data_IF_014203354476
#
_entry.id   IF_014203354476
#
_cell.length_a   1.000
_cell.length_b   1.000
_cell.length_c   1.000
_cell.angle_alpha   90.00
_cell.angle_beta   90.00
_cell.angle_gamma   90.00
#
_symmetry.space_group_name_H-M   'P 1'
#
loop_
_entity.id
_entity.type
_entity.pdbx_description
1 polymer ?
#
# COMPACT_ATOMS: atom_id res chain seq x y z
N UNK A 1 -32.64 44.45 -14.67
CA UNK A 1 -31.42 44.48 -13.47
C UNK A 1 -31.61 42.58 -12.78
N UNK A 2 -32.12 41.84 -13.18
CA UNK A 2 -32.38 40.35 -13.06
C UNK A 2 -31.47 39.67 -13.94
N UNK A 3 -32.23 39.94 -15.36
CA UNK A 3 -30.86 39.22 -16.54
C UNK A 3 -29.18 39.13 -16.12
N UNK A 4 -28.74 40.69 -15.96
CA UNK A 4 -27.03 40.85 -15.80
C UNK A 4 -26.62 40.12 -14.36
N UNK A 5 -27.56 39.51 -13.37
CA UNK A 5 -27.08 38.90 -12.36
C UNK A 5 -27.24 37.46 -12.88
N UNK A 6 -27.81 36.90 -13.51
CA UNK A 6 -27.98 35.45 -14.06
C UNK A 6 -26.66 35.24 -15.06
N UNK A 7 -26.31 36.46 -15.72
CA UNK A 7 -25.32 35.88 -17.03
C UNK A 7 -23.77 36.05 -15.76
N UNK A 8 -23.57 36.82 -15.02
CA UNK A 8 -22.22 36.82 -14.25
C UNK A 8 -22.10 36.08 -13.44
N UNK A 9 -23.32 35.44 -12.82
CA UNK A 9 -23.60 34.21 -11.92
C UNK A 9 -23.06 32.71 -12.95
N UNK A 10 -23.25 33.16 -14.45
CA UNK A 10 -22.62 31.96 -15.25
C UNK A 10 -21.62 32.10 -15.70
N UNK A 11 -21.35 33.49 -15.85
CA UNK A 11 -19.56 33.52 -16.20
C UNK A 11 -18.53 32.92 -14.69
N UNK A 12 -19.25 33.56 -13.50
CA UNK A 12 -17.88 33.19 -12.78
C UNK A 12 -18.20 31.78 -12.43
N UNK A 13 -19.14 30.70 -12.69
CA UNK A 13 -19.17 29.44 -12.08
C UNK A 13 -18.34 28.99 -13.27
N UNK A 14 -18.56 29.56 -14.43
CA UNK A 14 -17.40 28.88 -15.95
C UNK A 14 -16.20 29.28 -15.68
N UNK A 15 -15.76 30.36 -14.66
CA UNK A 15 -14.74 30.77 -14.85
C UNK A 15 -13.62 30.16 -13.57
N UNK A 16 -14.61 29.39 -12.24
CA UNK A 16 -14.14 28.67 -11.20
C UNK A 16 -14.01 27.58 -11.89
N UNK A 17 -15.10 27.24 -12.56
CA UNK A 17 -14.58 25.64 -13.46
C UNK A 17 -13.50 25.69 -14.04
N UNK A 18 -13.21 26.53 -15.03
CA UNK A 18 -11.83 27.00 -16.01
C UNK A 18 -10.52 27.10 -15.03
N UNK A 19 -11.11 27.78 -13.82
CA UNK A 19 -10.09 28.27 -12.88
C UNK A 19 -9.24 26.57 -11.97
N UNK A 20 -10.42 25.96 -11.89
CA UNK A 20 -10.15 24.51 -11.38
C UNK A 20 -9.87 23.58 -12.11
N UNK A 21 -10.44 23.65 -13.79
CA UNK A 21 -9.52 22.82 -14.56
C UNK A 21 -8.05 23.32 -15.23
N UNK A 22 -7.95 24.31 -15.32
CA UNK A 22 -6.17 24.99 -15.10
C UNK A 22 -6.05 24.35 -14.02
N UNK A 23 -6.18 24.59 -12.91
CA UNK A 23 -5.21 24.29 -11.21
C UNK A 23 -5.19 22.50 -11.32
N UNK A 24 -6.07 21.90 -12.01
CA UNK A 24 -6.10 20.33 -11.57
C UNK A 24 -6.06 19.90 -13.04
N UNK A 25 -4.17 19.76 -12.76
CA UNK A 25 -3.38 18.97 -13.80
C UNK A 25 -3.32 17.65 -13.32
N UNK A 26 -3.07 16.42 -13.80
CA UNK A 26 -2.88 14.89 -13.79
C UNK A 26 -2.22 14.80 -12.72
N UNK A 27 -1.02 15.54 -12.52
CA UNK A 27 0.12 15.36 -11.38
C UNK A 27 -0.57 15.65 -10.32
N UNK A 28 -1.42 16.25 -9.66
CA UNK A 28 -2.25 16.72 -9.25
C UNK A 28 -3.35 15.72 -8.52
N UNK A 29 -3.64 15.20 -9.65
CA UNK A 29 -4.60 14.33 -9.43
C UNK A 29 -3.76 12.99 -9.01
N UNK A 30 -3.25 12.62 -9.67
CA UNK A 30 -1.34 11.69 -9.33
C UNK A 30 -1.30 11.86 -7.55
N UNK A 31 -1.41 13.10 -6.83
CA UNK A 31 -0.63 13.27 -6.09
C UNK A 31 -1.52 13.10 -4.65
N UNK A 32 -3.09 13.57 -5.08
CA UNK A 32 -3.93 13.01 -4.07
C UNK A 32 -4.07 11.86 -4.23
N UNK A 33 -3.66 10.65 -4.98
CA UNK A 33 -4.11 9.81 -5.29
C UNK A 33 -3.18 8.67 -3.93
N UNK A 34 -1.76 9.74 -3.85
CA UNK A 34 -0.99 8.78 -3.58
C UNK A 34 -0.76 9.35 -1.98
N UNK A 35 -0.94 11.20 -1.43
CA UNK A 35 -1.15 12.01 -0.17
C UNK A 35 -2.24 12.10 0.26
N UNK A 36 -3.16 11.89 -0.57
CA UNK A 36 -4.86 12.29 0.05
C UNK A 36 -4.76 10.77 1.06
N UNK A 37 -5.51 10.71 2.34
CA UNK A 37 -5.65 9.32 2.78
C UNK A 37 -6.97 8.87 2.90
N UNK A 38 -7.76 9.47 2.35
CA UNK A 38 -9.11 9.09 2.17
C UNK A 38 -8.70 7.83 0.37
N UNK A 39 -8.32 8.87 -0.63
CA UNK A 39 -8.11 7.93 -1.79
C UNK A 39 -6.41 6.89 -1.38
N UNK A 40 -6.06 7.16 -0.85
CA UNK A 40 -4.57 5.85 -0.47
C UNK A 40 -5.74 4.64 0.23
N UNK A 41 -6.19 4.87 1.00
CA UNK A 41 -6.97 3.83 1.60
C UNK A 41 -7.91 3.12 0.54
N UNK A 42 -8.73 3.84 -0.17
CA UNK A 42 -9.03 2.91 -1.30
C UNK A 42 -8.21 2.60 -1.96
N UNK A 43 -6.95 2.89 -2.57
CA UNK A 43 -6.19 2.42 -3.65
C UNK A 43 -5.64 1.02 -2.79
N UNK A 44 -5.30 0.98 -1.49
CA UNK A 44 -4.55 0.00 -0.84
C UNK A 44 -6.18 -0.70 -0.38
N UNK A 45 -7.02 -0.74 -0.33
CA UNK A 45 -8.57 -1.90 -0.95
C UNK A 45 -8.10 -2.50 -2.10
N UNK A 46 -8.08 -1.47 -2.70
CA UNK A 46 -8.37 -2.28 -4.29
C UNK A 46 -7.07 -2.95 -4.46
N UNK A 47 -6.02 -2.84 -4.38
CA UNK A 47 -4.85 -3.63 -3.99
C UNK A 47 -4.82 -4.90 -3.04
N UNK A 48 -4.91 -5.00 -2.23
CA UNK A 48 -5.51 -5.88 -1.28
C UNK A 48 -6.62 -6.86 -2.11
N UNK A 49 -7.93 -6.25 -2.49
CA UNK A 49 -8.42 -6.91 -3.06
C UNK A 49 -8.32 -8.02 -4.21
N UNK A 50 -7.45 -6.87 -5.15
CA UNK A 50 -6.52 -7.94 -6.37
C UNK A 50 -5.58 -9.48 -6.11
N UNK A 51 -4.83 -8.43 -4.66
CA UNK A 51 -4.06 -10.09 -4.37
C UNK A 51 -4.70 -10.84 -3.95
N UNK A 52 -5.91 -10.34 -2.77
CA UNK A 52 -6.87 -11.22 -2.53
C UNK A 52 -7.43 -12.79 -3.17
N UNK A 53 -7.78 -12.03 -4.45
CA UNK A 53 -8.55 -12.90 -5.75
C UNK A 53 -7.19 -13.98 -6.72
N UNK A 54 -5.83 -13.17 -6.54
CA UNK A 54 -4.80 -14.29 -7.04
C UNK A 54 -4.59 -15.52 -5.93
N UNK A 55 -4.43 -14.80 -4.45
CA UNK A 55 -4.10 -16.14 -3.48
C UNK A 55 -5.45 -17.17 -3.77
N UNK A 56 -6.64 -16.87 -3.92
CA UNK A 56 -7.62 -17.76 -4.12
C UNK A 56 -7.49 -18.63 -5.21
N UNK A 57 -6.90 -18.35 -6.37
CA UNK A 57 -6.53 -19.26 -7.76
C UNK A 57 -5.43 -19.65 -7.09
N UNK A 58 -4.30 -19.82 -6.65
CA UNK A 58 -3.58 -20.17 -6.36
C UNK A 58 -3.73 -21.26 -4.89
N UNK A 59 -4.90 -20.59 -3.71
CA UNK A 59 -5.15 -21.49 -3.20
C UNK A 59 -5.85 -22.64 -3.41
N UNK A 60 -7.11 -22.58 -4.34
CA UNK A 60 -7.83 -23.70 -5.23
C UNK A 60 -7.10 -24.49 -6.04
N UNK A 61 -6.38 -24.43 -7.20
CA UNK A 61 -5.33 -25.18 -7.65
C UNK A 61 -4.25 -25.97 -6.60
N UNK A 62 -3.88 -25.53 -5.94
CA UNK A 62 -3.23 -25.98 -4.57
C UNK A 62 -4.27 -27.51 -4.25
N UNK A 63 -5.32 -27.24 -3.65
CA UNK A 63 -6.39 -28.15 -2.83
C UNK A 63 -7.00 -29.04 -3.91
N UNK A 64 -6.86 -28.54 -4.82
CA UNK A 64 -7.12 -29.52 -6.24
C UNK A 64 -6.31 -30.29 -6.49
N UNK A 65 -4.99 -30.30 -6.10
CA UNK A 65 -3.74 -31.24 -6.92
C UNK A 65 -3.17 -32.00 -5.68
N UNK A 66 -3.67 -31.98 -3.80
CA UNK A 66 -2.82 -31.96 -3.45
C UNK A 66 -4.20 -33.00 -2.34
N UNK A 67 -4.81 -33.78 -3.01
CA UNK A 67 -5.59 -34.93 -2.37
C UNK A 67 -4.79 -36.41 -3.05
N UNK A 68 -3.70 -36.71 -3.97
CA UNK A 68 -2.98 -37.41 -4.88
C UNK A 68 -1.32 -37.45 -3.87
N UNK A 69 -0.84 -36.80 -3.73
CA UNK A 69 0.43 -36.21 -3.35
C UNK A 69 1.32 -36.22 -2.03
N UNK A 70 0.66 -36.37 -1.04
CA UNK A 70 0.92 -36.64 0.67
C UNK A 70 2.62 -37.21 0.47
N UNK A 71 3.11 -37.26 -0.75
CA UNK A 71 4.60 -38.67 0.07
C UNK A 71 5.70 -37.94 -0.91
N UNK A 72 5.57 -36.85 -1.17
CA UNK A 72 6.61 -35.94 -2.39
C UNK A 72 6.65 -34.34 -1.84
N UNK A 73 6.15 -34.40 -0.85
CA UNK A 73 6.22 -32.96 -0.23
C UNK A 73 6.88 -32.36 1.11
N UNK A 74 7.99 -33.41 1.22
CA UNK A 74 8.73 -32.73 2.40
C UNK A 74 10.13 -32.41 1.25
N UNK A 75 10.81 -32.52 0.31
CA UNK A 75 12.03 -31.95 -0.12
C UNK A 75 11.64 -30.65 -1.12
N UNK A 76 10.01 -30.81 -1.56
CA UNK A 76 9.98 -29.67 -2.31
C UNK A 76 9.41 -28.31 -1.65
N UNK A 77 9.12 -28.71 -0.64
CA UNK A 77 8.63 -27.82 0.69
C UNK A 77 9.14 -26.19 0.53
N UNK A 78 10.44 -26.82 0.71
CA UNK A 78 11.36 -25.43 1.32
C UNK A 78 11.72 -24.07 -0.28
N UNK A 79 11.97 -25.28 -1.27
CA UNK A 79 12.13 -24.36 -2.96
C UNK A 79 11.09 -24.34 -3.36
N UNK A 80 9.68 -25.22 -2.78
CA UNK A 80 8.35 -24.26 -3.71
C UNK A 80 7.68 -22.94 -2.81
N UNK A 81 7.96 -22.85 -1.18
CA UNK A 81 7.59 -21.79 -0.68
C UNK A 81 8.68 -20.66 -1.05
N UNK A 82 9.66 -21.03 -1.14
CA UNK A 82 10.81 -20.15 -2.07
C UNK A 82 10.37 -19.33 -3.28
N UNK A 83 10.08 -20.15 -4.20
CA UNK A 83 9.31 -19.63 -5.74
C UNK A 83 7.64 -18.79 -5.51
N UNK A 84 6.90 -19.64 -4.54
CA UNK A 84 5.30 -18.90 -4.60
C UNK A 84 5.67 -17.53 -3.55
N UNK A 85 6.88 -17.28 -2.69
CA UNK A 85 6.81 -16.11 -2.07
C UNK A 85 7.50 -14.81 -3.22
N UNK A 86 8.36 -15.56 -4.39
CA UNK A 86 9.10 -14.73 -5.13
C UNK A 86 8.24 -14.33 -6.19
N UNK A 87 7.35 -15.42 -6.60
CA UNK A 87 6.42 -15.48 -7.59
C UNK A 87 5.23 -13.88 -7.34
N UNK A 88 4.95 -14.53 -6.44
CA UNK A 88 4.29 -13.15 -5.38
C UNK A 88 4.53 -11.64 -5.36
N UNK A 89 5.55 -11.91 -5.22
CA UNK A 89 6.70 -10.25 -4.83
C UNK A 89 7.10 -9.84 -6.51
N UNK A 90 6.77 -10.55 -7.30
CA UNK A 90 7.20 -10.21 -8.82
C UNK A 90 5.77 -9.66 -9.19
N UNK A 91 4.82 -10.64 -8.83
CA UNK A 91 3.19 -9.95 -9.02
C UNK A 91 2.67 -8.45 -8.56
N UNK A 92 3.14 -8.39 -7.64
CA UNK A 92 2.73 -7.36 -6.36
C UNK A 92 3.47 -6.02 -7.55
N UNK A 93 4.86 -5.99 -7.38
CA UNK A 93 5.51 -5.21 -8.31
C UNK A 93 5.30 -4.79 -9.55
N UNK A 94 5.05 -5.89 -10.07
CA UNK A 94 4.03 -5.23 -12.02
C UNK A 94 2.91 -5.14 -11.85
N UNK A 95 2.39 -5.50 -10.85
CA UNK A 95 0.76 -4.99 -10.80
C UNK A 95 0.37 -3.59 -10.28
N UNK A 96 1.25 -3.36 -8.94
CA UNK A 96 1.47 -1.45 -8.68
C UNK A 96 1.87 -0.95 -9.76
N UNK A 97 3.18 -1.44 -10.30
CA UNK A 97 3.63 -0.90 -11.39
C UNK A 97 2.86 -0.38 -12.53
N UNK A 98 2.21 -1.30 -12.91
CA UNK A 98 1.09 -1.68 -14.10
C UNK A 98 0.09 -0.30 -14.23
N UNK A 99 -0.73 -0.72 -12.51
CA UNK A 99 -1.71 0.40 -12.32
C UNK A 99 -1.36 2.06 -12.29
N UNK A 100 0.02 1.71 -11.52
CA UNK A 100 0.53 3.49 -11.50
C UNK A 100 0.49 4.02 -13.04
N UNK A 101 1.63 3.40 -13.75
CA UNK A 101 1.49 3.35 -15.33
C UNK A 101 0.20 3.64 -16.12
N UNK A 102 -0.74 3.09 -15.93
CA UNK A 102 -2.20 3.49 -16.87
C UNK A 102 -2.39 4.09 -15.98
N UNK A 103 -2.55 4.95 -14.97
CA UNK A 103 -2.89 6.09 -14.14
C UNK A 103 -1.78 7.23 -14.82
N UNK A 104 -1.06 6.89 -14.86
CA UNK A 104 -0.28 7.87 -15.59
C UNK A 104 -0.03 8.60 -17.38
N UNK A 105 -0.47 7.41 -17.58
CA UNK A 105 -0.57 7.07 -19.39
C UNK A 105 -2.42 8.22 -19.31
N UNK A 106 -3.20 7.71 -18.45
CA UNK A 106 -4.59 8.20 -18.50
C UNK A 106 -4.56 9.79 -18.33
N UNK A 107 -3.36 10.18 -17.22
CA UNK A 107 -3.28 11.72 -17.06
C UNK A 107 -2.39 12.25 -18.23
N UNK A 108 -1.72 11.94 -18.98
CA UNK A 108 -1.20 12.29 -19.68
C UNK A 108 -1.75 12.56 -21.50
N UNK A 109 -2.70 11.42 -21.29
CA UNK A 109 -3.81 12.09 -22.27
C UNK A 109 -4.72 13.05 -21.87
N UNK A 110 -5.17 12.83 -20.74
CA UNK A 110 -6.40 14.14 -20.56
C UNK A 110 -5.81 15.37 -20.58
N UNK A 111 -4.69 15.53 -20.07
CA UNK A 111 -4.44 17.06 -19.85
C UNK A 111 -2.64 17.31 -20.80
N UNK A 112 -2.66 16.57 -21.21
CA UNK A 112 -1.56 16.77 -22.68
C UNK A 112 -0.55 17.78 -22.44
N UNK A 113 0.79 16.73 -21.85
CA UNK A 113 2.30 16.80 -21.93
C UNK A 113 2.74 18.19 -21.21
N UNK A 114 1.59 18.76 -20.48
CA UNK A 114 2.14 20.14 -19.07
C UNK A 114 2.11 19.28 -17.96
N UNK A 115 2.22 18.50 -17.84
CA UNK A 115 2.06 17.78 -16.57
C UNK A 115 3.35 17.89 -15.71
N UNK A 116 4.97 17.80 -15.79
CA UNK A 116 6.21 18.87 -15.25
C UNK A 116 6.48 20.07 -15.27
N UNK A 117 5.33 21.06 -15.18
CA UNK A 117 5.37 22.02 -14.87
C UNK A 117 6.43 22.52 -14.00
N UNK A 118 7.99 23.53 -14.62
CA UNK A 118 8.93 23.85 -13.61
C UNK A 118 8.83 24.15 -12.04
N UNK A 119 7.84 24.11 -11.73
CA UNK A 119 7.14 24.03 -10.45
C UNK A 119 5.71 23.48 -10.51
N UNK A 120 5.91 22.01 -9.74
CA UNK A 120 4.94 21.43 -8.76
C UNK A 120 3.73 21.93 -7.72
N UNK A 121 3.23 22.34 -8.13
CA UNK A 121 2.37 22.66 -6.35
C UNK A 121 1.73 21.63 -6.31
N UNK A 122 2.45 20.57 -5.07
CA UNK A 122 1.79 19.13 -4.82
C UNK A 122 1.36 19.57 -3.07
N UNK A 123 0.24 18.80 -2.81
CA UNK A 123 -0.12 18.55 -1.06
C UNK A 123 1.08 18.32 -0.71
N UNK A 124 2.33 18.34 -0.73
CA UNK A 124 3.72 17.81 0.07
C UNK A 124 4.01 19.08 -0.33
N UNK A 125 3.96 20.85 -0.79
CA UNK A 125 4.40 21.52 -0.92
C UNK A 125 4.87 22.14 -2.57
N UNK A 126 5.81 23.07 -2.55
CA UNK A 126 6.90 23.17 -3.73
C UNK A 126 7.60 22.39 -3.94
N UNK A 127 7.64 21.87 -4.90
CA UNK A 127 8.83 20.44 -5.85
C UNK A 127 9.38 21.06 -7.11
N UNK A 128 10.94 20.78 -7.21
CA UNK A 128 11.43 20.94 -8.75
C UNK A 128 10.75 19.46 -9.01
N UNK A 129 10.72 19.02 -10.42
CA UNK A 129 10.03 18.27 -10.98
C UNK A 129 10.69 17.16 -10.66
N UNK A 130 11.96 16.89 -10.52
CA UNK A 130 13.23 15.62 -10.24
C UNK A 130 12.47 15.08 -8.62
N UNK A 131 12.92 15.95 -7.91
CA UNK A 131 12.84 16.15 -6.23
C UNK A 131 11.53 15.44 -6.28
N UNK A 132 10.21 15.97 -6.34
CA UNK A 132 9.01 15.23 -6.84
C UNK A 132 8.79 13.60 -6.88
N UNK A 133 9.58 13.59 -7.87
CA UNK A 133 9.52 11.97 -8.53
C UNK A 133 10.37 11.14 -7.72
N UNK A 134 11.52 11.55 -7.02
CA UNK A 134 12.22 10.62 -6.27
C UNK A 134 11.10 10.72 -5.21
N UNK A 135 10.61 11.40 -4.46
CA UNK A 135 9.46 11.13 -3.67
C UNK A 135 8.71 10.11 -3.53
N UNK A 136 8.10 10.60 -4.81
CA UNK A 136 7.18 9.55 -5.15
C UNK A 136 7.43 8.21 -5.93
N UNK A 137 8.28 7.80 -6.01
CA UNK A 137 9.41 6.56 -6.28
C UNK A 137 9.77 5.91 -5.02
N UNK A 138 10.18 6.34 -3.76
CA UNK A 138 10.31 6.33 -2.01
C UNK A 138 8.78 5.67 -1.98
N UNK A 139 7.94 6.89 -2.22
CA UNK A 139 6.21 6.03 -1.78
C UNK A 139 6.05 4.86 -2.19
N UNK A 140 6.30 4.39 -3.26
CA UNK A 140 5.59 3.56 -4.03
C UNK A 140 6.17 2.41 -3.18
N UNK A 141 7.64 2.42 -3.47
CA UNK A 141 8.40 1.35 -2.83
C UNK A 141 8.33 1.22 -1.42
N UNK A 142 7.84 1.78 -0.58
CA UNK A 142 7.47 1.45 0.77
C UNK A 142 6.20 0.97 0.56
N UNK A 143 5.24 1.43 -0.01
CA UNK A 143 3.84 1.10 -0.84
C UNK A 143 3.90 -0.63 -1.12
N UNK A 144 5.15 -0.84 -1.89
CA UNK A 144 4.66 -2.72 -2.87
C UNK A 144 5.73 -3.08 -1.45
N UNK A 145 6.56 -2.85 -0.34
CA UNK A 145 7.54 -3.13 0.53
C UNK A 145 6.41 -3.92 1.78
N UNK A 146 5.05 -3.48 1.73
CA UNK A 146 4.46 -3.47 2.72
C UNK A 146 3.42 -4.33 2.35
N UNK A 147 3.20 -4.55 1.11
CA UNK A 147 2.17 -5.78 0.48
C UNK A 147 2.80 -6.69 0.01
N UNK A 148 4.11 -6.83 -0.09
CA UNK A 148 5.20 -8.22 -0.38
C UNK A 148 5.09 -8.80 1.29
N UNK A 149 5.55 -7.87 2.50
CA UNK A 149 5.42 -8.70 3.49
C UNK A 149 3.91 -9.39 3.97
N UNK A 150 2.99 -8.40 3.99
CA UNK A 150 1.46 -8.46 4.48
C UNK A 150 1.00 -10.06 3.38
N UNK A 151 1.45 -10.06 2.22
CA UNK A 151 0.75 -10.82 1.39
C UNK A 151 2.11 -12.52 1.65
N UNK A 152 3.12 -12.01 1.65
CA UNK A 152 4.48 -13.38 2.84
C UNK A 152 3.60 -13.97 3.67
N UNK A 153 3.45 -13.00 4.94
CA UNK A 153 2.72 -13.41 6.05
C UNK A 153 1.27 -14.41 6.01
N UNK A 154 0.41 -13.99 5.01
CA UNK A 154 -1.12 -14.51 4.63
C UNK A 154 -0.68 -16.01 3.85
N UNK A 155 0.69 -15.82 2.67
CA UNK A 155 0.76 -17.43 2.75
C UNK A 155 1.43 -18.18 3.22
N UNK A 156 2.37 -17.50 4.30
CA UNK A 156 2.54 -18.83 5.56
C UNK A 156 1.74 -18.85 6.40
N UNK A 157 0.75 -18.55 6.61
CA UNK A 157 -0.53 -18.73 7.67
C UNK A 157 -1.20 -19.98 6.70
N UNK A 158 -1.95 -19.85 5.49
CA UNK A 158 -2.21 -20.90 4.84
C UNK A 158 -1.95 -22.76 5.11
N UNK A 159 -1.00 -22.86 5.77
CA UNK A 159 -0.48 -24.82 6.27
C UNK A 159 -0.96 -24.20 7.15
N UNK A 160 -1.05 -23.52 8.10
CA UNK A 160 -1.62 -23.49 9.19
C UNK A 160 -3.63 -23.23 9.76
N UNK A 161 -4.00 -22.79 8.88
CA UNK A 161 -5.51 -22.47 8.76
C UNK A 161 -6.34 -22.95 7.48
N UNK A 162 -6.74 -23.98 8.33
CA UNK A 162 -8.08 -24.95 6.74
C UNK A 162 -8.71 -24.02 6.57
N UNK A 163 -9.21 -22.77 7.01
CA UNK A 163 -10.36 -22.07 6.78
C UNK A 163 -9.88 -20.76 5.38
N UNK A 164 -10.23 -21.58 4.17
CA UNK A 164 -9.96 -20.38 3.17
C UNK A 164 -10.30 -19.01 3.20
N UNK A 165 -11.51 -18.60 3.74
CA UNK A 165 -11.80 -17.48 4.12
C UNK A 165 -11.25 -16.70 5.23
N UNK A 166 -10.72 -17.43 6.05
CA UNK A 166 -9.26 -16.64 7.14
C UNK A 166 -8.54 -16.19 6.40
N UNK A 167 -7.57 -17.12 5.33
CA UNK A 167 -6.62 -16.54 4.92
C UNK A 167 -7.11 -15.58 3.80
N UNK A 168 -7.78 -15.53 3.53
CA UNK A 168 -8.63 -14.11 2.54
C UNK A 168 -8.20 -12.81 3.25
N UNK A 169 -8.92 -13.24 4.38
CA UNK A 169 -8.84 -11.51 5.56
C UNK A 169 -8.08 -11.37 6.14
N UNK A 170 -6.56 -12.73 6.16
CA UNK A 170 -5.59 -11.72 7.04
C UNK A 170 -4.67 -10.18 6.66
N UNK A 171 -4.88 -10.46 5.13
CA UNK A 171 -4.11 -8.66 4.67
C UNK A 171 -4.77 -7.88 5.17
N UNK A 172 -6.28 -7.53 4.87
CA UNK A 172 -7.25 -7.09 5.54
C UNK A 172 -7.20 -6.77 7.06
N UNK A 173 -7.35 -7.94 7.98
CA UNK A 173 -6.81 -7.86 9.13
C UNK A 173 -5.89 -7.41 9.63
N UNK A 174 -4.68 -7.94 9.14
CA UNK A 174 -3.35 -7.13 9.46
C UNK A 174 -3.79 -5.55 9.10
N UNK A 175 -4.37 -5.26 8.34
CA UNK A 175 -4.31 -3.42 7.86
C UNK A 175 -5.15 -3.07 9.07
N UNK A 176 -5.93 -3.64 9.17
CA UNK A 176 -7.21 -2.97 10.56
C UNK A 176 -6.92 -3.02 11.84
N UNK A 177 -6.22 -4.24 12.08
CA UNK A 177 -5.86 -4.57 13.42
C UNK A 177 -4.31 -2.95 13.77
N UNK A 178 -3.93 -2.75 12.94
CA UNK A 178 -3.11 -1.65 13.57
C UNK A 178 -3.57 -0.70 13.86
N UNK A 179 -4.82 -0.44 13.10
CA UNK A 179 -5.70 0.65 13.12
C UNK A 179 -6.47 0.69 14.63
N UNK A 180 -7.03 -0.57 14.66
CA UNK A 180 -7.49 -1.00 16.51
C UNK A 180 -6.84 -0.77 17.45
N UNK A 181 -5.51 -0.85 17.41
CA UNK A 181 -4.53 -1.00 18.43
C UNK A 181 -4.40 0.20 18.61
N UNK A 182 -3.86 1.10 18.09
CA UNK A 182 -3.55 2.66 18.10
C UNK A 182 -5.20 2.91 18.71
N UNK A 183 -6.43 2.92 18.29
CA UNK A 183 -7.71 3.78 18.88
C UNK A 183 -7.99 3.01 20.22
N UNK A 184 -7.47 1.52 20.53
CA UNK A 184 -7.82 0.86 21.76
C UNK A 184 -6.80 1.51 22.69
N UNK A 185 -5.75 0.44 22.62
CA UNK A 185 -4.38 0.80 23.44
C UNK A 185 -3.98 2.11 23.53
N UNK A 186 -3.35 3.08 22.37
CA UNK A 186 -2.78 4.23 22.31
C UNK A 186 -3.59 4.84 23.44
N UNK A 187 -4.64 5.21 23.40
CA UNK A 187 -5.51 5.93 23.97
C UNK A 187 -5.23 5.69 25.49
N UNK A 188 -4.60 4.70 25.91
CA UNK A 188 -4.87 4.62 27.66
C UNK A 188 -3.95 5.63 28.01
N UNK A 189 -2.59 5.27 27.75
CA UNK A 189 -1.46 6.57 28.17
C UNK A 189 -0.55 6.57 27.05
N UNK A 190 0.36 8.26 27.03
CA UNK A 190 0.63 8.79 26.13
C UNK A 190 2.29 7.58 25.63
N UNK A 191 3.03 7.15 26.55
CA UNK A 191 3.86 6.18 26.17
C UNK A 191 2.99 4.91 24.75
N UNK A 192 2.09 4.52 25.25
CA UNK A 192 1.33 3.33 24.50
C UNK A 192 1.15 4.08 23.43
N UNK A 193 0.26 5.37 23.38
CA UNK A 193 0.41 6.22 22.11
C UNK A 193 1.53 6.32 21.61
N UNK A 194 2.39 6.88 21.64
CA UNK A 194 3.97 6.93 21.25
C UNK A 194 4.37 5.71 20.37
N UNK A 195 4.03 4.11 21.41
CA UNK A 195 4.88 3.54 20.36
C UNK A 195 3.89 3.05 19.40
N UNK A 196 2.12 2.79 19.77
CA UNK A 196 1.07 2.02 18.77
C UNK A 196 1.01 2.93 17.52
N UNK A 197 1.78 4.33 17.38
CA UNK A 197 1.74 5.60 16.36
C UNK A 197 2.70 4.51 15.18
N UNK A 198 3.87 4.05 15.66
CA UNK A 198 5.21 4.00 14.74
C UNK A 198 4.71 2.23 14.72
N UNK A 199 3.35 1.88 14.84
CA UNK A 199 3.36 0.50 14.10
C UNK A 199 1.99 0.86 13.37
N UNK A 200 1.33 1.82 13.28
CA UNK A 200 0.16 2.22 12.29
C UNK A 200 0.71 2.17 10.88
N UNK A 201 -0.26 1.39 10.13
CA UNK A 201 0.21 1.18 8.71
C UNK A 201 0.19 2.76 7.43
N UNK A 202 -0.78 3.71 8.05
CA UNK A 202 -0.77 4.97 7.53
C UNK A 202 0.68 5.58 7.91
N UNK A 203 1.03 6.00 9.10
CA UNK A 203 2.31 6.27 9.52
C UNK A 203 3.57 5.77 9.08
N UNK A 204 3.41 4.50 8.66
CA UNK A 204 4.55 3.86 7.78
C UNK A 204 4.57 4.38 6.23
N UNK A 205 3.23 4.16 5.50
CA UNK A 205 3.04 4.86 4.30
C UNK A 205 3.15 6.19 3.50
N UNK A 206 2.87 6.82 5.37
CA UNK A 206 3.26 8.66 4.97
C UNK A 206 4.03 9.24 5.18
N UNK A 207 5.23 8.18 5.79
CA UNK A 207 6.49 8.84 6.77
C UNK A 207 7.26 9.57 5.39
N UNK A 208 7.30 9.93 4.05
CA UNK A 208 8.18 10.42 3.44
C UNK A 208 6.90 11.50 3.32
N UNK A 209 6.21 11.73 2.94
CA UNK A 209 5.03 12.75 3.53
C UNK A 209 5.30 14.01 4.44
N UNK A 210 5.16 12.97 5.57
CA UNK A 210 5.30 13.73 6.88
C UNK A 210 6.64 14.42 6.87
N UNK A 211 8.03 13.27 6.47
CA UNK A 211 9.03 13.98 6.69
C UNK A 211 9.27 15.32 6.24
N UNK A 212 8.54 15.44 4.54
CA UNK A 212 8.51 16.58 3.63
C UNK A 212 7.87 17.56 3.64
N UNK A 213 6.62 17.48 4.30
CA UNK A 213 5.35 18.67 4.61
C UNK A 213 5.22 19.29 5.95
N UNK A 214 6.56 18.78 6.98
CA UNK A 214 6.86 19.50 8.32
C UNK A 214 8.17 19.79 8.03
N UNK A 215 8.77 20.41 7.88
CA UNK A 215 10.09 21.12 8.33
C UNK A 215 11.03 20.92 9.73
N UNK A 216 9.70 20.60 10.85
CA UNK A 216 10.70 20.77 11.78
C UNK A 216 11.04 18.83 12.32
N UNK A 217 10.98 18.23 11.35
CA UNK A 217 11.16 16.38 12.14
C UNK A 217 12.74 16.04 11.59
N UNK A 218 13.20 15.70 12.43
CA UNK A 218 14.43 14.82 12.61
C UNK A 218 14.49 14.24 11.77
N UNK A 219 15.70 13.63 11.09
CA UNK A 219 16.26 12.41 10.45
C UNK A 219 15.49 11.14 11.04
N UNK A 220 15.98 11.17 12.29
CA UNK A 220 15.46 10.35 13.46
C UNK A 220 14.13 9.64 13.09
N UNK A 221 13.38 10.19 13.36
CA UNK A 221 11.60 10.18 13.20
C UNK A 221 11.41 9.22 12.06
N UNK A 222 12.29 10.09 11.28
CA UNK A 222 11.80 9.09 9.63
C UNK A 222 12.39 7.66 9.78
N UNK A 223 13.20 7.84 10.07
CA UNK A 223 13.65 6.15 10.15
C UNK A 223 13.13 5.51 11.06
N UNK A 224 12.38 5.78 12.25
CA UNK A 224 11.35 5.00 12.94
C UNK A 224 10.86 4.77 12.27
N UNK A 225 9.71 5.57 11.88
CA UNK A 225 8.71 5.83 11.20
C UNK A 225 8.90 4.32 10.28
N UNK A 226 9.80 4.72 9.36
CA UNK A 226 9.48 3.44 8.05
C UNK A 226 9.86 2.11 8.70
N UNK A 227 10.72 2.21 9.60
CA UNK A 227 11.91 1.04 10.33
C UNK A 227 11.06 -0.31 11.47
N UNK A 228 9.96 0.62 12.18
CA UNK A 228 9.36 -0.17 13.24
C UNK A 228 8.48 -0.52 12.74
N UNK A 229 7.39 -0.99 12.02
CA UNK A 229 6.40 -1.21 11.63
C UNK A 229 6.97 -2.41 10.47
N UNK A 230 7.77 -2.10 9.27
CA UNK A 230 8.84 -3.09 8.88
C UNK A 230 9.73 -4.35 9.34
N UNK A 231 10.29 -3.42 10.98
CA UNK A 231 11.01 -4.88 11.63
C UNK A 231 10.04 -5.79 11.68
N UNK A 232 8.68 -5.42 12.31
CA UNK A 232 7.85 -5.73 13.28
C UNK A 232 7.34 -6.91 12.36
N UNK A 233 6.81 -6.48 10.61
CA UNK A 233 6.22 -7.76 10.37
C UNK A 233 6.99 -8.58 9.41
N UNK A 234 8.46 -7.82 9.45
CA UNK A 234 9.78 -8.89 8.93
C UNK A 234 10.03 -9.78 10.21
N UNK A 235 9.88 -9.79 11.43
CA UNK A 235 10.17 -10.87 12.68
C UNK A 235 8.76 -11.64 12.50
N UNK A 236 7.37 -10.84 12.59
CA UNK A 236 6.43 -12.49 12.48
C UNK A 236 6.12 -12.77 11.24
N UNK A 237 7.03 -12.32 9.64
CA UNK A 237 7.59 -13.62 8.77
C UNK A 237 8.20 -14.52 8.85
N UNK A 238 9.51 -14.05 10.19
CA UNK A 238 10.35 -15.21 10.56
C UNK A 238 9.89 -15.76 11.08
N UNK A 239 8.70 -15.47 12.14
CA UNK A 239 8.41 -16.44 13.38
C UNK A 239 7.31 -17.31 12.27
N UNK A 240 6.62 -16.81 11.40
CA UNK A 240 5.97 -17.50 10.51
C UNK A 240 6.69 -19.11 9.80
N UNK A 241 7.75 -18.80 9.22
CA UNK A 241 8.70 -19.35 8.79
C UNK A 241 9.32 -20.54 9.73
N UNK A 242 9.90 -19.88 10.48
CA UNK A 242 9.67 -20.62 12.03
C UNK A 242 9.07 -22.37 12.24
N UNK A 243 7.76 -21.45 12.00
CA UNK A 243 7.14 -22.54 12.80
C UNK A 243 6.77 -23.67 11.82
N UNK A 244 6.28 -22.94 10.46
CA UNK A 244 6.10 -24.00 9.19
C UNK A 244 7.20 -25.18 9.31
N UNK A 245 8.55 -24.76 9.60
CA UNK A 245 9.90 -25.09 9.32
C UNK A 245 9.60 -26.88 10.06
N UNK A 246 9.12 -26.61 11.57
CA UNK A 246 8.80 -27.41 12.84
C UNK A 246 7.90 -28.34 12.06
N UNK A 247 6.81 -27.77 11.75
CA UNK A 247 5.66 -28.64 11.76
C UNK A 247 5.70 -29.76 10.18
N UNK A 248 6.53 -29.74 9.15
CA UNK A 248 6.46 -29.95 8.12
C UNK A 248 8.22 -31.20 8.35
N UNK A 249 9.23 -30.58 9.37
CA UNK A 249 10.26 -31.53 10.39
C UNK A 249 9.76 -32.33 11.04
N UNK A 250 8.47 -32.30 11.62
CA UNK A 250 7.40 -33.06 12.73
C UNK A 250 6.81 -34.63 12.01
N UNK A 251 6.42 -34.17 10.41
CA UNK A 251 5.65 -34.91 9.87
C UNK A 251 6.58 -35.54 9.05
N UNK A 252 7.96 -35.76 8.55
CA UNK A 252 8.51 -36.63 8.31
C UNK A 252 9.55 -37.27 8.70
#
# INVERSE_FOLDING_TARGET
MVELTMQEMKGTHKDHFLEFLNNYNGLTYFDNLLYSANQYLMLLFVLLIGFGMHLVGNTVTFQQRDFHKGLVENIVSKTHIKNVIVAQALYIMTFVASILLIAIGAAMLLWGGNIFQPFINSFVGEFYGWSYILVMIGHVLLLITFLVLVITISSLIVPNVKNKFVVKMVPFILCLLTFLVVLTIGNLHWILDKITYYLRVDTYLFSLYNFISQESWSTKHLVLEMLTLFISLLVLTLYLIRVNKRKFETIA
#
